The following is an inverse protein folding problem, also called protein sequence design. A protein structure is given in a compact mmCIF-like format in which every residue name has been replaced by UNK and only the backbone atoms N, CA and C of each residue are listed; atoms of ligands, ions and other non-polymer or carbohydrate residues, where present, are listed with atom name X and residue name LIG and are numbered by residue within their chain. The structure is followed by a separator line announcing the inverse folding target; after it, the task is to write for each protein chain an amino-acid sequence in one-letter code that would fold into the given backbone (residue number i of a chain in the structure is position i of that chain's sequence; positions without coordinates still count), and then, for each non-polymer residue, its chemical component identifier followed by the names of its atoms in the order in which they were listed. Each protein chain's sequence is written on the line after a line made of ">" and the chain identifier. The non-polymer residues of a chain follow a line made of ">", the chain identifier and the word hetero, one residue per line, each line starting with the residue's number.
data_IF_145855108845
#
_entry.id   IF_145855108845
#
_cell.length_a   1.000
_cell.length_b   1.000
_cell.length_c   1.000
_cell.angle_alpha   90.00
_cell.angle_beta   90.00
_cell.angle_gamma   90.00
#
_symmetry.space_group_name_H-M   'P 1'
#
loop_
_entity.id
_entity.type
_entity.pdbx_description
1 polymer ?
#
# COMPACT_ATOMS: atom_id res chain seq x y z
N UNK A 1 2.48 -3.81 25.95
CA UNK A 1 1.95 -2.96 24.55
C UNK A 1 2.77 -3.09 23.81
N UNK A 2 3.22 -3.91 22.43
CA UNK A 2 4.18 -3.66 21.39
C UNK A 2 3.13 -4.12 19.83
N UNK A 3 3.84 -3.33 19.25
CA UNK A 3 3.40 -3.25 17.60
C UNK A 3 3.45 -4.72 17.44
N UNK A 4 2.23 -4.89 16.21
CA UNK A 4 2.84 -6.02 15.20
C UNK A 4 2.18 -5.89 14.10
N UNK A 5 2.93 -5.85 13.42
CA UNK A 5 2.67 -5.70 11.31
C UNK A 5 1.81 -6.76 11.12
N UNK A 6 1.04 -6.39 10.46
CA UNK A 6 -0.03 -7.45 9.85
C UNK A 6 -0.55 -7.05 8.18
N UNK A 7 -0.60 -7.66 7.75
CA UNK A 7 -1.65 -7.67 6.39
C UNK A 7 -2.57 -6.57 6.16
N UNK A 8 -3.32 -6.41 7.65
CA UNK A 8 -4.09 -5.27 7.52
C UNK A 8 -3.65 -4.12 8.12
N UNK A 9 -2.16 -4.18 8.01
CA UNK A 9 -1.51 -2.77 9.18
C UNK A 9 -1.27 -2.92 10.33
N UNK A 10 -1.01 -2.18 11.18
CA UNK A 10 -0.51 -1.97 12.54
C UNK A 10 -1.58 -2.19 13.26
N UNK A 11 -0.71 -3.53 14.08
CA UNK A 11 -2.24 -3.98 15.49
C UNK A 11 -0.87 -3.81 16.68
N UNK A 12 -2.02 -3.27 17.65
CA UNK A 12 -1.23 -3.56 18.97
C UNK A 12 -1.77 -4.51 20.13
N UNK A 13 -1.12 -5.15 20.60
CA UNK A 13 -1.05 -6.69 21.32
C UNK A 13 -0.48 -6.48 22.91
N UNK A 14 -1.25 -7.02 23.76
CA UNK A 14 -1.25 -6.77 25.20
C UNK A 14 -0.41 -8.39 25.28
N UNK A 15 0.94 -8.85 24.88
CA UNK A 15 0.85 -10.34 25.21
C UNK A 15 2.55 -10.45 25.71
N UNK A 16 2.73 -10.82 26.53
CA UNK A 16 4.35 -11.24 27.56
C UNK A 16 5.03 -12.35 26.35
N UNK A 17 6.32 -11.61 26.16
CA UNK A 17 7.31 -12.25 25.27
C UNK A 17 7.21 -14.16 24.67
N UNK A 18 7.18 -14.33 23.48
CA UNK A 18 8.32 -15.49 23.42
C UNK A 18 8.71 -15.22 22.14
N UNK A 19 10.14 -15.29 21.76
CA UNK A 19 10.68 -14.75 20.55
C UNK A 19 10.38 -16.48 19.66
N UNK A 20 10.27 -16.22 18.23
CA UNK A 20 10.36 -17.35 17.26
C UNK A 20 10.60 -16.54 16.08
N UNK A 21 12.19 -16.88 15.65
CA UNK A 21 12.93 -16.50 14.87
C UNK A 21 12.42 -16.99 13.13
N UNK A 22 12.10 -15.95 11.92
CA UNK A 22 12.03 -17.01 10.78
C UNK A 22 13.18 -16.72 10.24
N UNK A 23 13.87 -17.84 9.28
CA UNK A 23 15.09 -17.15 8.33
C UNK A 23 14.84 -17.03 6.77
N UNK A 24 15.08 -16.03 6.04
CA UNK A 24 14.44 -16.25 4.38
C UNK A 24 15.72 -15.88 3.98
N UNK A 25 16.42 -16.64 3.66
CA UNK A 25 17.46 -17.04 2.67
C UNK A 25 16.34 -17.27 1.44
N UNK A 26 17.60 -17.09 0.23
CA UNK A 26 17.10 -17.45 -1.30
C UNK A 26 16.78 -16.78 -2.00
N UNK A 27 17.45 -15.71 -2.18
CA UNK A 27 16.88 -14.51 -3.37
C UNK A 27 17.87 -15.45 -4.82
N UNK A 28 17.32 -16.29 -5.95
CA UNK A 28 18.09 -16.25 -7.36
C UNK A 28 18.60 -14.86 -7.65
N UNK A 29 20.18 -14.74 -8.21
CA UNK A 29 20.24 -13.92 -8.68
C UNK A 29 20.26 -14.10 -10.08
N UNK A 30 19.24 -13.68 -11.13
CA UNK A 30 19.71 -13.08 -12.66
C UNK A 30 20.85 -12.76 -13.06
N UNK A 31 21.66 -13.41 -14.30
CA UNK A 31 22.42 -12.47 -14.43
C UNK A 31 21.93 -11.42 -15.49
N UNK A 32 21.64 -10.14 -15.46
CA UNK A 32 20.99 -9.28 -16.39
C UNK A 32 22.18 -8.41 -17.22
N UNK A 33 21.59 -8.19 -18.34
CA UNK A 33 23.33 -7.14 -19.34
C UNK A 33 23.30 -6.25 -18.71
N UNK A 34 24.17 -5.65 -18.79
CA UNK A 34 24.62 -4.35 -18.00
C UNK A 34 23.76 -2.53 -18.82
N UNK A 35 23.53 -3.17 -19.83
CA UNK A 35 22.66 -2.07 -20.80
C UNK A 35 20.93 -1.90 -20.19
N UNK A 36 20.60 -3.39 -20.11
CA UNK A 36 19.50 -3.51 -19.33
C UNK A 36 19.20 -2.78 -17.87
N UNK A 37 20.25 -2.89 -17.08
CA UNK A 37 20.55 -2.55 -15.86
C UNK A 37 20.53 -1.15 -15.68
N UNK A 38 21.46 0.02 -16.23
CA UNK A 38 21.12 0.83 -16.64
C UNK A 38 19.54 2.10 -17.21
N UNK A 39 19.35 0.57 -17.66
CA UNK A 39 17.91 1.08 -18.22
C UNK A 39 16.87 1.51 -17.15
N UNK A 40 16.73 -0.19 -16.74
CA UNK A 40 16.15 0.19 -15.13
C UNK A 40 16.46 0.71 -14.19
N UNK A 41 17.72 1.24 -13.76
CA UNK A 41 18.04 2.40 -13.02
C UNK A 41 17.61 3.59 -13.19
N UNK A 42 17.72 4.05 -14.69
CA UNK A 42 16.87 5.51 -15.56
C UNK A 42 15.32 5.36 -14.87
N UNK A 43 14.57 4.28 -15.01
CA UNK A 43 12.96 4.37 -15.06
C UNK A 43 12.91 4.38 -13.23
N UNK A 44 13.99 3.33 -12.76
CA UNK A 44 13.59 3.63 -11.09
C UNK A 44 13.81 5.02 -10.70
N UNK A 45 15.04 5.47 -10.93
CA UNK A 45 15.35 6.82 -10.75
C UNK A 45 13.99 8.32 -11.19
N UNK A 46 13.88 7.84 -12.34
CA UNK A 46 12.56 8.91 -12.67
C UNK A 46 11.13 8.46 -11.68
N UNK A 47 10.73 7.21 -11.17
CA UNK A 47 9.77 6.73 -10.44
C UNK A 47 9.76 7.41 -9.09
N UNK A 48 10.95 7.47 -8.70
CA UNK A 48 11.66 7.40 -6.89
C UNK A 48 11.72 9.38 -6.97
N UNK A 49 12.27 10.10 -8.01
CA UNK A 49 11.51 11.60 -8.23
C UNK A 49 10.76 12.53 -8.29
N UNK A 50 9.78 11.31 -8.01
CA UNK A 50 8.24 12.20 -8.02
C UNK A 50 7.69 11.86 -6.54
N UNK A 51 8.00 10.49 -5.64
CA UNK A 51 7.39 10.51 -4.31
C UNK A 51 8.57 10.77 -3.62
N UNK A 52 8.22 11.71 -2.17
CA UNK A 52 8.79 11.80 -1.02
C UNK A 52 9.78 10.99 -0.64
N UNK A 53 10.47 10.09 -1.03
CA UNK A 53 11.03 8.94 -0.56
C UNK A 53 12.06 9.07 0.42
N UNK A 54 11.58 8.17 1.75
CA UNK A 54 12.29 8.76 3.05
C UNK A 54 13.55 7.79 2.55
N UNK A 55 14.89 8.59 2.63
CA UNK A 55 16.41 8.27 2.31
C UNK A 55 17.23 7.47 3.36
N UNK A 56 16.75 7.48 4.43
CA UNK A 56 16.51 6.93 5.71
C UNK A 56 16.82 4.93 5.60
N UNK A 57 17.30 4.21 6.43
CA UNK A 57 16.99 2.74 6.45
C UNK A 57 15.88 1.97 6.70
N UNK A 58 15.40 1.40 6.06
CA UNK A 58 13.73 0.82 6.28
C UNK A 58 13.64 0.77 8.02
N UNK A 59 15.02 0.13 8.49
CA UNK A 59 14.75 -0.04 10.30
C UNK A 59 14.46 1.14 11.01
N UNK A 60 14.68 2.43 10.53
CA UNK A 60 14.60 3.96 11.01
C UNK A 60 13.09 4.44 11.03
N UNK A 61 12.96 4.39 9.65
CA UNK A 61 11.46 4.31 9.31
C UNK A 61 10.26 3.74 9.88
N UNK A 62 10.60 2.70 10.11
CA UNK A 62 9.79 1.48 10.80
C UNK A 62 9.82 1.85 12.72
N UNK A 63 10.77 2.29 12.76
CA UNK A 63 11.10 2.68 14.30
C UNK A 63 10.48 3.98 14.62
N UNK A 64 10.76 5.18 13.65
CA UNK A 64 9.82 6.28 13.56
C UNK A 64 8.01 6.39 13.75
N UNK A 65 8.17 5.35 12.47
CA UNK A 65 6.46 5.17 12.62
C UNK A 65 5.59 3.96 13.62
N UNK A 66 6.55 3.34 14.26
CA UNK A 66 6.55 2.38 15.80
C UNK A 66 6.00 3.20 16.61
N UNK A 67 6.93 4.38 16.94
CA UNK A 67 6.97 5.58 17.72
C UNK A 67 5.62 6.51 17.85
N UNK A 68 5.68 6.87 16.74
CA UNK A 68 4.29 7.55 16.36
C UNK A 68 3.12 7.22 16.46
N UNK A 69 2.71 5.65 16.02
CA UNK A 69 1.31 4.89 15.98
C UNK A 69 1.23 4.19 17.98
N UNK A 70 2.65 3.98 18.60
CA UNK A 70 2.42 3.85 20.26
C UNK A 70 1.85 5.08 20.94
N UNK A 71 2.69 6.84 20.60
CA UNK A 71 1.72 7.77 20.45
C UNK A 71 0.84 7.97 21.35
N UNK A 72 0.40 7.65 19.54
CA UNK A 72 -1.15 8.03 19.15
C UNK A 72 -1.95 7.39 20.08
N UNK A 73 -1.94 6.09 20.25
CA UNK A 73 -2.57 5.29 21.01
C UNK A 73 -2.65 5.35 22.43
N UNK A 74 -1.74 5.67 22.63
CA UNK A 74 -1.44 6.32 24.52
C UNK A 74 -2.60 7.47 24.66
N UNK A 75 -2.40 8.33 24.12
CA UNK A 75 -3.00 9.40 23.93
C UNK A 75 -4.71 9.53 23.62
N UNK A 76 -4.78 8.23 23.20
CA UNK A 76 -6.20 7.93 22.45
C UNK A 76 -7.01 6.91 23.73
N UNK A 77 -6.47 6.51 24.45
CA UNK A 77 -7.00 5.53 25.40
C UNK A 77 -7.57 6.78 26.87
N UNK A 78 -8.26 6.71 27.40
CA UNK A 78 -9.00 7.24 28.00
C UNK A 78 -9.38 5.96 29.10
N UNK A 79 -8.64 6.16 30.54
CA UNK A 79 -8.77 5.05 31.39
C UNK A 79 -9.75 6.07 32.73
N UNK A 80 -11.08 6.19 32.46
CA UNK A 80 -12.00 6.49 33.75
C UNK A 80 -12.13 5.47 34.43
N UNK A 81 -12.75 5.40 35.81
CA UNK A 81 -13.05 4.86 36.80
C UNK A 81 -13.76 3.81 36.67
N UNK A 82 -14.73 3.68 35.75
CA UNK A 82 -16.22 2.49 35.43
C UNK A 82 -15.34 1.95 34.21
N UNK A 83 -14.64 2.18 33.26
CA UNK A 83 -14.42 1.58 32.17
C UNK A 83 -13.04 2.12 31.36
N UNK A 84 -12.49 1.10 30.46
CA UNK A 84 -11.60 1.84 29.24
C UNK A 84 -12.18 2.17 28.30
N UNK A 85 -12.17 3.73 27.67
CA UNK A 85 -12.57 4.39 26.31
C UNK A 85 -11.10 4.27 25.65
N UNK A 86 -11.52 3.58 24.24
CA UNK A 86 -10.72 4.14 23.22
C UNK A 86 -11.45 5.15 22.45
N UNK A 87 -11.33 5.96 22.05
CA UNK A 87 -10.99 6.67 20.83
C UNK A 87 -10.93 6.60 19.54
N UNK A 88 -11.44 5.68 19.00
CA UNK A 88 -10.93 5.09 17.39
C UNK A 88 -10.17 6.64 16.53
N UNK A 89 -8.98 7.03 16.52
CA UNK A 89 -8.54 8.33 15.74
C UNK A 89 -9.49 8.16 14.64
N UNK A 90 -9.75 9.53 14.32
CA UNK A 90 -10.13 10.24 12.98
C UNK A 90 -9.13 9.59 11.88
N UNK A 91 -9.39 9.15 10.58
CA UNK A 91 -8.16 9.26 9.77
C UNK A 91 -7.80 10.72 9.77
N UNK A 92 -6.45 10.58 9.55
CA UNK A 92 -5.50 11.81 9.08
C UNK A 92 -6.75 12.62 8.04
N UNK A 93 -6.64 13.84 7.99
CA UNK A 93 -6.88 14.32 6.40
C UNK A 93 -5.96 14.11 5.76
N UNK A 94 -6.42 13.77 4.71
CA UNK A 94 -5.91 12.87 3.31
C UNK A 94 -5.84 13.66 2.69
N UNK A 95 -4.89 13.98 1.48
CA UNK A 95 -5.25 14.86 0.04
C UNK A 95 -6.86 13.93 -0.28
N UNK A 96 -7.42 15.01 -1.18
CA UNK A 96 -8.54 15.04 -1.52
C UNK A 96 -8.67 13.94 -2.91
N UNK A 97 -8.92 12.42 -2.53
CA UNK A 97 -8.73 11.55 -3.81
C UNK A 97 -9.24 12.40 -5.30
N UNK A 98 -8.37 11.76 -6.21
CA UNK A 98 -8.03 12.48 -7.24
C UNK A 98 -9.39 12.32 -8.37
N UNK A 99 -10.56 13.04 -8.73
CA UNK A 99 -11.31 13.08 -9.51
C UNK A 99 -11.33 11.89 -10.49
N UNK A 100 -11.66 10.41 -10.51
CA UNK A 100 -11.41 9.30 -11.12
C UNK A 100 -12.84 9.36 -12.54
N UNK A 101 -13.66 11.03 -11.92
CA UNK A 101 -15.08 10.55 -12.90
C UNK A 101 -14.17 10.96 -14.88
N UNK A 102 -13.02 11.28 -14.74
CA UNK A 102 -12.88 11.62 -16.07
C UNK A 102 -12.42 10.18 -16.56
N UNK A 103 -11.16 9.32 -15.63
CA UNK A 103 -10.66 8.35 -15.85
C UNK A 103 -12.21 7.32 -16.19
N UNK A 104 -12.85 7.54 -15.21
CA UNK A 104 -14.43 6.05 -15.43
C UNK A 104 -14.95 6.42 -16.98
N UNK A 105 -15.14 7.22 -17.76
CA UNK A 105 -15.47 7.89 -19.33
C UNK A 105 -14.31 7.69 -20.35
N UNK A 106 -13.06 8.05 -19.71
CA UNK A 106 -12.53 7.78 -20.94
C UNK A 106 -11.35 6.23 -21.19
N UNK A 107 -11.44 5.72 -20.40
CA UNK A 107 -10.76 4.36 -20.40
C UNK A 107 -12.01 3.50 -20.83
N UNK A 108 -13.08 3.42 -20.67
CA UNK A 108 -14.16 2.65 -21.87
C UNK A 108 -14.68 3.16 -23.17
N UNK A 109 -14.54 4.81 -23.28
CA UNK A 109 -14.66 4.70 -24.77
C UNK A 109 -13.33 4.64 -25.34
N UNK A 110 -12.16 4.93 -24.83
CA UNK A 110 -10.49 4.16 -25.82
C UNK A 110 -10.86 2.91 -25.80
N UNK A 111 -11.32 1.77 -24.61
CA UNK A 111 -11.75 0.64 -25.16
C UNK A 111 -12.56 0.23 -26.36
N UNK A 112 -13.73 1.19 -26.24
CA UNK A 112 -14.98 0.93 -27.36
C UNK A 112 -14.04 1.29 -28.70
N UNK A 113 -13.38 2.23 -28.82
CA UNK A 113 -12.77 2.78 -29.79
C UNK A 113 -11.50 1.69 -30.51
N UNK A 114 -10.96 0.78 -29.29
CA UNK A 114 -9.92 -0.22 -30.31
C UNK A 114 -10.71 -1.96 -30.70
N UNK A 115 -11.60 -1.68 -29.96
CA UNK A 115 -12.20 -2.71 -30.55
C UNK A 115 -13.51 -2.89 -31.55
N UNK A 116 -14.05 -1.40 -31.43
CA UNK A 116 -14.85 -0.95 -32.82
C UNK A 116 -14.58 -2.08 -34.47
N UNK A 117 -13.28 -2.77 -34.39
CA UNK A 117 -12.99 -3.53 -35.43
C UNK A 117 -13.68 -4.99 -35.33
N UNK A 118 -13.75 -5.22 -33.77
CA UNK A 118 -13.96 -6.40 -33.69
C UNK A 118 -15.34 -6.71 -32.90
N UNK A 119 -16.28 -6.73 -33.65
CA UNK A 119 -18.02 -6.49 -33.28
C UNK A 119 -17.97 -8.13 -32.40
N UNK A 120 -17.41 -9.19 -32.90
CA UNK A 120 -17.51 -10.49 -32.18
C UNK A 120 -17.38 -10.32 -30.57
N UNK A 121 -16.16 -10.33 -30.73
CA UNK A 121 -15.56 -9.66 -29.16
C UNK A 121 -16.54 -8.69 -28.14
N UNK A 122 -17.34 -7.20 -28.98
CA UNK A 122 -17.59 -6.70 -28.02
C UNK A 122 -19.42 -7.60 -27.74
N UNK A 123 -19.93 -7.93 -28.77
CA UNK A 123 -20.81 -9.28 -28.54
C UNK A 123 -20.45 -10.21 -27.52
N UNK A 124 -19.84 -11.16 -27.15
CA UNK A 124 -19.35 -11.81 -26.57
C UNK A 124 -18.76 -11.02 -24.59
N UNK A 125 -18.42 -10.11 -24.79
CA UNK A 125 -18.35 -9.61 -24.04
C UNK A 125 -19.42 -9.27 -23.54
N UNK A 126 -20.29 -8.42 -24.16
CA UNK A 126 -21.77 -8.01 -23.85
C UNK A 126 -22.57 -9.01 -23.39
N UNK A 127 -22.25 -10.30 -23.73
CA UNK A 127 -23.32 -11.44 -23.10
C UNK A 127 -22.42 -11.82 -21.73
N UNK A 128 -20.98 -12.16 -21.38
CA UNK A 128 -20.96 -11.97 -20.08
C UNK A 128 -21.34 -11.08 -18.85
N UNK A 129 -21.47 -9.71 -19.21
CA UNK A 129 -22.02 -8.66 -17.89
C UNK A 129 -23.76 -9.16 -18.12
N UNK A 130 -24.21 -9.64 -18.93
CA UNK A 130 -25.63 -9.96 -19.07
C UNK A 130 -26.26 -11.12 -18.46
N UNK A 131 -25.15 -11.92 -18.32
CA UNK A 131 -26.02 -13.72 -17.50
C UNK A 131 -25.68 -13.32 -16.21
#
# INVERSE_FOLDING_TARGET
>A
MHLIFTKFGHTISERKNKPVSKDYSHVLQTETRQEEMETWDRYWKMESSCTEEYTGTEKAEKQMLDEKIMKRSKKTILKRPDEYYVRLPWKEPHTHLPDYKRMAVAVPKSLLRQYENQPEFLQEFNRIFND
#
